data_IF_060436935920
#
_entry.id   IF_060436935920
#
_cell.length_a   1.000
_cell.length_b   1.000
_cell.length_c   1.000
_cell.angle_alpha   90.00
_cell.angle_beta   90.00
_cell.angle_gamma   90.00
#
_symmetry.space_group_name_H-M   'P 1'
#
loop_
_entity.id
_entity.type
_entity.pdbx_description
1 polymer ?
#
# COMPACT_ATOMS: atom_id res chain seq x y z
N UNK A 1 -21.62 10.79 0.26
CA UNK A 1 -21.68 12.30 -0.37
C UNK A 1 -20.81 12.30 -1.38
N UNK A 2 -21.32 12.15 -2.91
CA UNK A 2 -20.84 12.45 -4.24
C UNK A 2 -20.18 13.89 -4.19
N UNK A 3 -19.28 14.38 -4.20
CA UNK A 3 -18.68 15.43 -4.86
C UNK A 3 -18.77 15.63 -6.34
N UNK A 4 -19.11 16.68 -6.75
CA UNK A 4 -19.21 17.25 -7.99
C UNK A 4 -18.71 18.54 -8.57
N UNK A 5 -18.23 19.42 -9.66
CA UNK A 5 -18.06 21.02 -9.83
C UNK A 5 -19.48 20.52 -10.99
N UNK A 6 -20.07 22.08 -10.50
CA UNK A 6 -21.08 22.66 -11.36
C UNK A 6 -20.35 23.92 -11.47
N UNK A 7 -21.55 24.83 -12.69
CA UNK A 7 -21.17 26.23 -12.58
C UNK A 7 -22.43 26.87 -12.30
N UNK A 8 -21.92 27.96 -11.62
CA UNK A 8 -22.82 28.79 -11.37
C UNK A 8 -23.47 30.12 -12.11
N UNK A 9 -24.25 29.99 -12.36
CA UNK A 9 -24.65 31.39 -13.53
C UNK A 9 -25.55 32.29 -12.60
N UNK A 10 -26.21 32.22 -11.42
CA UNK A 10 -27.41 33.34 -10.48
C UNK A 10 -26.93 32.43 -9.35
N UNK A 11 -27.85 33.64 -8.42
CA UNK A 11 -28.51 33.09 -7.60
C UNK A 11 -29.51 34.12 -6.55
N UNK A 12 -30.13 33.36 -5.82
CA UNK A 12 -31.72 33.95 -5.60
C UNK A 12 -31.68 33.74 -3.38
N UNK A 13 -32.45 34.63 -3.37
CA UNK A 13 -32.16 35.16 -1.57
C UNK A 13 -33.62 34.84 -1.56
N UNK A 14 -33.75 33.65 -0.66
CA UNK A 14 -35.01 32.80 -0.06
C UNK A 14 -35.81 34.27 1.09
N UNK A 15 -36.52 33.58 1.22
CA UNK A 15 -37.50 34.68 2.75
C UNK A 15 -36.93 34.59 3.69
N UNK A 16 -36.42 33.32 4.12
CA UNK A 16 -35.91 33.18 5.13
C UNK A 16 -34.24 33.45 5.37
N UNK A 17 -33.80 34.81 4.47
CA UNK A 17 -32.34 35.57 4.26
C UNK A 17 -31.34 34.46 3.71
N UNK A 18 -31.40 32.98 3.40
CA UNK A 18 -30.32 31.66 2.66
C UNK A 18 -30.27 32.52 1.22
N UNK A 19 -28.92 32.21 0.71
CA UNK A 19 -28.50 32.68 -0.59
C UNK A 19 -28.67 31.06 -1.16
N UNK A 20 -29.11 30.51 -2.59
CA UNK A 20 -29.28 29.71 -3.29
C UNK A 20 -28.32 29.93 -4.77
N UNK A 21 -27.69 28.73 -4.65
CA UNK A 21 -26.90 28.98 -5.82
C UNK A 21 -27.29 28.18 -6.95
N UNK A 22 -27.65 28.79 -8.48
CA UNK A 22 -28.22 27.88 -9.34
C UNK A 22 -27.07 26.97 -10.36
N UNK A 23 -27.26 25.98 -10.49
CA UNK A 23 -26.43 24.87 -10.42
C UNK A 23 -26.67 24.34 -12.01
N UNK A 24 -25.79 24.70 -12.59
CA UNK A 24 -25.43 23.92 -14.61
C UNK A 24 -24.38 23.09 -14.28
N UNK A 25 -24.70 21.98 -14.95
CA UNK A 25 -23.48 21.06 -15.45
C UNK A 25 -22.54 21.52 -16.95
N UNK A 26 -21.61 21.29 -17.15
CA UNK A 26 -20.67 21.14 -18.09
C UNK A 26 -21.32 21.11 -19.76
N UNK A 27 -22.96 20.99 -19.86
CA UNK A 27 -23.42 20.94 -21.23
C UNK A 27 -24.38 22.39 -21.19
N UNK A 28 -24.07 22.80 -19.58
CA UNK A 28 -25.27 24.10 -19.39
C UNK A 28 -26.57 23.79 -19.20
N UNK A 29 -27.00 22.50 -18.65
CA UNK A 29 -28.11 21.75 -18.52
C UNK A 29 -28.43 22.31 -16.72
N UNK A 30 -29.72 22.96 -16.91
CA UNK A 30 -29.67 23.20 -15.11
C UNK A 30 -29.61 22.42 -13.94
N UNK A 31 -29.02 22.02 -13.45
CA UNK A 31 -29.28 20.94 -11.85
C UNK A 31 -30.34 20.86 -10.76
N UNK A 32 -30.53 22.38 -10.34
CA UNK A 32 -30.86 22.50 -9.23
C UNK A 32 -30.68 23.90 -8.42
N UNK A 33 -31.07 23.99 -7.58
CA UNK A 33 -30.32 24.74 -6.17
C UNK A 33 -29.36 24.48 -5.29
N UNK A 34 -28.20 25.19 -4.98
CA UNK A 34 -27.83 24.73 -3.19
C UNK A 34 -27.28 25.90 -2.83
N UNK A 35 -27.86 25.45 -1.35
CA UNK A 35 -27.72 26.35 -0.29
C UNK A 35 -25.56 27.11 -0.65
N UNK A 36 -25.28 28.04 -0.48
CA UNK A 36 -24.08 28.82 -0.84
C UNK A 36 -23.36 28.17 0.46
N UNK A 37 -23.69 28.34 1.48
CA UNK A 37 -22.80 27.65 2.78
C UNK A 37 -22.34 25.48 2.15
N UNK A 38 -23.03 25.21 1.30
CA UNK A 38 -22.98 23.32 0.97
C UNK A 38 -22.01 23.70 -0.34
N UNK A 39 -21.63 24.77 -0.70
CA UNK A 39 -20.56 24.92 -1.67
C UNK A 39 -18.94 25.28 -1.45
N UNK A 40 -18.32 24.73 -2.05
CA UNK A 40 -16.67 25.38 -2.15
C UNK A 40 -17.31 26.41 -3.60
N UNK A 41 -16.60 27.28 -3.26
CA UNK A 41 -15.85 27.72 -4.74
C UNK A 41 -14.98 28.27 -5.15
N UNK A 42 -14.44 28.14 -6.24
CA UNK A 42 -13.94 28.50 -7.09
C UNK A 42 -14.00 28.72 -8.82
N UNK A 43 -13.09 29.57 -9.64
CA UNK A 43 -13.13 29.95 -10.38
C UNK A 43 -12.82 29.24 -11.64
N UNK A 44 -12.00 28.15 -11.94
CA UNK A 44 -11.59 27.12 -12.89
C UNK A 44 -12.83 25.91 -13.07
N UNK A 45 -12.79 25.13 -13.88
CA UNK A 45 -13.56 24.46 -14.76
C UNK A 45 -13.11 22.75 -13.77
N UNK A 46 -11.90 22.79 -13.41
CA UNK A 46 -11.39 21.67 -12.31
C UNK A 46 -12.25 21.54 -10.72
N UNK A 47 -12.62 22.83 -10.03
CA UNK A 47 -13.07 22.96 -9.11
C UNK A 47 -12.52 23.02 -7.84
N UNK A 48 -12.61 22.64 -6.77
CA UNK A 48 -11.82 22.97 -5.98
C UNK A 48 -11.02 21.46 -5.63
N UNK A 49 -9.73 21.46 -4.98
CA UNK A 49 -8.89 20.40 -4.96
C UNK A 49 -9.25 19.69 -3.42
N UNK A 50 -9.30 18.11 -3.12
CA UNK A 50 -9.56 17.61 -1.96
C UNK A 50 -8.26 16.68 -2.08
N UNK A 51 -7.94 17.46 -0.66
CA UNK A 51 -6.61 16.86 -0.02
C UNK A 51 -7.20 15.27 -0.31
N UNK A 52 -5.84 14.52 -0.25
CA UNK A 52 -5.55 13.02 -0.71
C UNK A 52 -3.94 13.18 0.30
N UNK A 53 -3.50 11.55 -0.10
CA UNK A 53 -2.79 10.80 0.74
C UNK A 53 -2.23 9.63 0.33
N UNK A 54 -1.98 9.33 -1.27
CA UNK A 54 -2.22 8.24 -1.68
C UNK A 54 -1.32 8.10 -3.03
N UNK A 55 -0.42 6.57 -2.80
CA UNK A 55 0.81 5.98 -3.95
C UNK A 55 -0.42 5.85 -5.78
N UNK A 56 -0.11 6.63 -6.48
CA UNK A 56 -0.73 5.52 -7.57
C UNK A 56 0.47 5.39 -8.81
N UNK A 57 0.25 4.10 -9.51
CA UNK A 57 1.17 3.70 -10.72
C UNK A 57 0.54 3.91 -11.78
N UNK A 58 1.17 4.62 -12.47
CA UNK A 58 0.69 4.73 -14.17
C UNK A 58 0.84 3.84 -14.95
N UNK A 59 -0.53 3.14 -15.58
CA UNK A 59 -0.99 1.98 -16.08
C UNK A 59 -1.08 1.87 -17.45
N UNK A 60 -1.17 3.23 -18.13
CA UNK A 60 -1.88 3.38 -19.14
C UNK A 60 -1.13 4.43 -19.81
N UNK A 61 -0.81 4.40 -21.37
CA UNK A 61 -0.03 4.83 -22.36
C UNK A 61 -0.87 5.98 -23.25
N UNK A 62 -0.66 7.17 -23.51
CA UNK A 62 -1.78 7.78 -24.63
C UNK A 62 -2.10 9.15 -24.14
N UNK A 63 -2.16 9.42 -22.35
CA UNK A 63 -2.57 10.45 -21.45
C UNK A 63 -1.69 11.37 -21.61
N UNK A 64 -2.48 12.68 -21.69
CA UNK A 64 -1.69 13.79 -21.42
C UNK A 64 -1.24 14.26 -19.56
N UNK A 65 -0.51 14.79 -19.58
CA UNK A 65 0.03 14.73 -18.11
C UNK A 65 0.44 16.88 -17.94
N UNK A 66 -0.88 17.23 -17.60
CA UNK A 66 -0.86 18.76 -18.16
C UNK A 66 -0.03 19.51 -16.89
N UNK A 67 0.16 20.80 -17.29
CA UNK A 67 1.06 21.89 -16.75
C UNK A 67 -0.01 22.63 -15.53
N UNK A 68 -1.50 22.55 -15.95
CA UNK A 68 -2.75 23.35 -15.61
C UNK A 68 -3.96 22.98 -15.65
N UNK A 69 -4.87 23.58 -15.64
CA UNK A 69 -5.95 23.47 -16.11
C UNK A 69 -6.90 24.11 -17.69
N UNK A 70 -5.63 24.70 -18.18
CA UNK A 70 -5.77 25.53 -18.98
C UNK A 70 -5.39 24.54 -20.27
N UNK A 71 -5.36 23.11 -20.30
CA UNK A 71 -4.53 22.04 -21.43
C UNK A 71 -3.46 22.30 -21.93
N UNK A 72 -2.06 22.82 -21.01
CA UNK A 72 -1.19 23.25 -21.26
C UNK A 72 -0.26 21.74 -21.16
N UNK A 73 -0.06 20.82 -21.67
CA UNK A 73 0.45 19.65 -22.23
C UNK A 73 1.91 19.89 -21.55
N UNK A 74 2.27 19.26 -20.14
CA UNK A 74 3.87 18.96 -20.03
C UNK A 74 4.22 17.79 -20.12
N UNK A 75 3.76 16.59 -20.15
CA UNK A 75 4.31 15.59 -20.57
C UNK A 75 2.98 14.85 -20.78
N UNK A 76 3.40 13.25 -21.40
CA UNK A 76 3.02 12.54 -21.98
C UNK A 76 3.12 11.19 -20.65
N UNK A 77 2.22 10.48 -20.21
CA UNK A 77 1.61 8.84 -19.65
C UNK A 77 2.84 7.63 -20.16
N UNK A 78 3.04 7.92 -21.69
CA UNK A 78 4.49 7.10 -22.23
C UNK A 78 5.33 7.17 -21.89
N UNK A 79 5.74 8.21 -21.26
CA UNK A 79 7.55 8.66 -20.89
C UNK A 79 7.80 8.06 -19.41
N UNK A 80 6.35 7.88 -18.25
CA UNK A 80 6.36 7.22 -16.96
C UNK A 80 5.34 6.28 -17.01
N UNK A 81 5.33 5.51 -17.84
CA UNK A 81 4.96 4.23 -17.50
C UNK A 81 5.32 3.69 -16.60
N UNK A 82 4.78 2.91 -15.54
CA UNK A 82 5.24 1.55 -14.61
C UNK A 82 5.81 2.57 -13.34
N UNK A 83 5.75 4.34 -13.48
CA UNK A 83 6.99 4.97 -12.67
C UNK A 83 5.28 5.13 -11.65
N UNK A 84 5.45 5.29 -10.37
CA UNK A 84 5.15 5.53 -9.05
C UNK A 84 4.86 6.86 -8.43
N UNK A 85 3.77 7.45 -8.33
CA UNK A 85 3.75 9.09 -7.90
C UNK A 85 3.40 9.22 -7.08
N UNK A 86 3.18 9.95 -5.99
CA UNK A 86 2.47 10.71 -4.74
C UNK A 86 1.41 11.47 -5.37
N UNK A 87 0.17 11.43 -5.13
CA UNK A 87 -1.26 12.17 -4.77
C UNK A 87 -1.42 13.11 -3.51
N UNK A 88 -0.95 14.05 -3.69
CA UNK A 88 -1.91 15.34 -2.40
C UNK A 88 -3.38 15.87 -3.05
N UNK A 89 -3.43 16.08 -4.12
CA UNK A 89 -4.71 16.65 -4.76
C UNK A 89 -5.68 15.75 -5.86
N UNK A 90 -6.71 15.61 -5.52
CA UNK A 90 -7.48 15.05 -6.68
C UNK A 90 -8.19 16.38 -6.79
N UNK A 91 -8.65 16.70 -8.01
CA UNK A 91 -9.89 17.49 -8.72
C UNK A 91 -10.77 16.42 -9.47
N UNK A 92 -12.50 17.46 -9.31
CA UNK A 92 -13.49 16.47 -9.90
C UNK A 92 -13.70 17.51 -11.01
N UNK A 93 -13.17 18.16 -12.36
CA UNK A 93 -13.44 18.67 -13.33
C UNK A 93 -15.14 18.42 -14.00
N UNK A 94 -15.43 19.94 -14.16
CA UNK A 94 -16.84 19.82 -14.62
C UNK A 94 -17.11 18.64 -15.91
N UNK A 95 -15.63 18.38 -16.54
CA UNK A 95 -15.85 17.68 -17.96
C UNK A 95 -16.20 16.54 -17.32
N UNK A 96 -16.14 16.00 -16.07
CA UNK A 96 -16.74 14.38 -15.65
C UNK A 96 -15.43 13.55 -15.40
N UNK A 97 -14.35 13.87 -15.70
CA UNK A 97 -12.76 13.82 -15.68
C UNK A 97 -12.58 13.84 -13.75
N UNK A 98 -11.81 13.00 -13.12
CA UNK A 98 -10.72 13.17 -11.88
C UNK A 98 -9.72 13.66 -12.60
N UNK A 99 -8.97 14.45 -11.71
CA UNK A 99 -7.45 14.75 -12.19
C UNK A 99 -6.71 14.39 -10.77
N UNK A 100 -5.33 14.19 -10.76
CA UNK A 100 -4.94 13.83 -9.72
C UNK A 100 -3.37 14.61 -9.95
N UNK A 101 -3.07 15.16 -8.91
CA UNK A 101 -1.52 16.45 -8.70
C UNK A 101 -0.40 14.90 -8.82
N UNK A 102 0.11 14.96 -9.34
CA UNK A 102 1.25 14.20 -9.30
C UNK A 102 2.83 14.53 -8.44
N UNK A 103 3.03 13.84 -7.99
CA UNK A 103 4.81 14.29 -6.73
C UNK A 103 5.44 13.14 -6.79
N UNK A 104 6.81 13.15 -7.47
CA UNK A 104 7.89 12.70 -7.51
C UNK A 104 8.23 12.04 -5.87
N UNK A 105 9.05 11.02 -5.65
CA UNK A 105 9.63 10.73 -4.40
C UNK A 105 10.93 12.01 -3.52
N UNK A 106 10.62 12.79 -4.29
CA UNK A 106 11.88 13.70 -3.98
C UNK A 106 10.40 15.13 -3.41
N UNK A 107 9.22 14.57 -3.61
CA UNK A 107 7.71 15.35 -3.11
C UNK A 107 7.65 16.92 -4.28
N UNK A 108 8.39 16.79 -5.30
CA UNK A 108 8.58 18.02 -6.18
C UNK A 108 7.04 17.39 -7.23
N UNK A 109 6.76 18.71 -7.48
CA UNK A 109 5.12 18.35 -8.09
C UNK A 109 5.45 18.05 -9.77
N UNK A 110 4.91 17.61 -10.28
CA UNK A 110 5.12 16.87 -11.52
C UNK A 110 3.99 16.55 -12.45
N UNK A 111 2.50 16.99 -12.42
CA UNK A 111 2.16 17.42 -13.12
C UNK A 111 0.45 16.86 -12.79
N UNK A 112 -0.53 17.10 -13.63
CA UNK A 112 -1.72 16.59 -13.41
C UNK A 112 -2.48 15.54 -14.14
N UNK A 113 -2.62 14.42 -13.86
CA UNK A 113 -3.20 13.22 -14.67
C UNK A 113 -4.21 13.24 -14.38
N UNK A 114 -5.02 12.30 -15.70
CA UNK A 114 -6.73 11.55 -15.22
C UNK A 114 -6.56 10.32 -14.56
N UNK A 115 -7.29 10.57 -13.75
CA UNK A 115 -7.52 9.24 -12.80
C UNK A 115 -7.55 8.15 -13.16
N UNK A 116 -8.14 8.11 -14.36
CA UNK A 116 -8.46 6.56 -15.26
C UNK A 116 -7.16 6.22 -15.82
N UNK A 117 -5.72 6.97 -16.06
CA UNK A 117 -4.69 6.58 -16.22
C UNK A 117 -3.52 5.55 -15.34
N UNK A 118 -4.63 5.79 -14.16
CA UNK A 118 -3.37 5.49 -12.44
C UNK A 118 -4.05 5.11 -12.06
N UNK A 119 -3.44 3.77 -11.16
CA UNK A 119 -3.66 2.47 -10.43
C UNK A 119 -3.38 2.76 -9.06
N UNK A 120 -4.83 3.76 -8.12
CA UNK A 120 -4.08 3.47 -6.50
C UNK A 120 -3.18 1.96 -6.21
N UNK A 121 -2.09 2.13 -5.58
CA UNK A 121 -1.35 1.46 -4.68
C UNK A 121 -1.86 1.48 -3.63
N UNK A 122 -2.43 0.48 -3.09
CA UNK A 122 -3.06 0.20 -1.13
C UNK A 122 -1.70 -0.24 -0.83
N UNK A 123 -2.23 -0.72 0.38
CA UNK A 123 -1.34 -1.37 1.44
C UNK A 123 -1.54 -3.01 1.73
N UNK A 124 -0.67 -3.53 1.98
CA UNK A 124 -0.31 -5.23 2.07
C UNK A 124 -2.14 -6.03 2.50
N UNK A 125 -2.46 -5.29 3.64
CA UNK A 125 -3.86 -5.87 4.09
C UNK A 125 -5.02 -5.58 2.66
N UNK A 126 -5.22 -4.73 2.32
CA UNK A 126 -5.91 -4.33 1.42
C UNK A 126 -6.01 -4.82 -0.01
N UNK A 127 -4.60 -5.43 -0.33
CA UNK A 127 -4.36 -6.46 -1.38
C UNK A 127 -4.68 -7.41 -0.62
N UNK A 128 -4.43 -7.96 0.39
CA UNK A 128 -4.98 -9.43 0.80
C UNK A 128 -6.12 -9.75 0.63
N UNK A 129 -7.44 -8.34 0.83
CA UNK A 129 -8.53 -8.72 1.71
C UNK A 129 -8.15 -8.73 2.87
N UNK A 130 -7.47 -8.48 3.64
CA UNK A 130 -7.67 -8.57 5.14
C UNK A 130 -7.54 -6.90 5.77
N UNK A 131 -7.68 -6.27 6.80
CA UNK A 131 -6.84 -5.25 7.28
C UNK A 131 -5.83 -5.40 8.43
N UNK A 132 -5.21 -4.51 8.53
CA UNK A 132 -3.76 -3.67 9.44
C UNK A 132 -4.64 -4.21 10.96
N UNK A 133 -5.62 -4.16 10.84
CA UNK A 133 -6.46 -4.20 12.54
C UNK A 133 -6.52 -5.86 13.10
N UNK A 134 -6.77 -6.56 12.08
CA UNK A 134 -6.87 -8.25 11.89
C UNK A 134 -5.89 -8.85 12.22
N UNK A 135 -4.66 -8.41 11.34
CA UNK A 135 -2.94 -8.74 11.50
C UNK A 135 -2.80 -8.57 12.62
N UNK A 136 -2.80 -7.18 13.34
CA UNK A 136 -2.30 -6.54 14.67
C UNK A 136 -3.03 -7.53 15.77
N UNK A 137 -4.34 -7.48 15.63
CA UNK A 137 -4.96 -8.52 16.75
C UNK A 137 -4.81 -9.75 16.82
N UNK A 138 -4.58 -10.66 15.47
CA UNK A 138 -3.95 -12.16 15.59
C UNK A 138 -2.62 -12.28 16.38
N UNK A 139 -1.96 -11.17 15.94
CA UNK A 139 -0.31 -11.17 16.65
C UNK A 139 -0.26 -10.92 18.33
N UNK A 140 -1.63 -9.91 18.58
CA UNK A 140 -1.60 -9.72 19.94
C UNK A 140 -2.32 -10.74 20.86
N UNK A 141 -2.94 -11.48 20.09
CA UNK A 141 -3.54 -12.62 20.76
C UNK A 141 -2.84 -13.90 20.98
N UNK A 142 -1.82 -13.84 20.47
CA UNK A 142 0.09 -14.80 20.50
C UNK A 142 0.75 -14.25 20.94
N UNK A 143 0.85 -12.81 21.70
CA UNK A 143 2.32 -12.61 21.93
C UNK A 143 2.54 -13.25 23.45
N UNK A 144 2.01 -13.81 23.97
CA UNK A 144 2.15 -14.31 25.29
C UNK A 144 1.96 -15.69 25.57
N UNK A 145 1.29 -16.63 24.58
CA UNK A 145 0.94 -17.90 24.49
C UNK A 145 1.80 -18.83 24.50
N UNK A 146 2.82 -18.90 23.49
CA UNK A 146 3.98 -19.82 22.95
C UNK A 146 3.21 -20.06 21.22
N UNK A 147 1.81 -19.52 20.99
CA UNK A 147 1.53 -20.17 19.66
C UNK A 147 2.76 -19.92 18.55
N UNK A 148 2.94 -18.58 18.49
CA UNK A 148 4.30 -18.08 17.59
C UNK A 148 5.27 -18.49 18.11
N UNK A 149 5.46 -17.72 19.44
CA UNK A 149 6.96 -17.75 19.75
C UNK A 149 7.93 -18.92 20.10
N UNK A 150 8.89 -18.97 19.66
CA UNK A 150 9.47 -20.45 19.99
C UNK A 150 9.25 -21.62 18.69
N UNK A 151 8.43 -21.41 17.87
CA UNK A 151 8.02 -22.73 17.03
C UNK A 151 9.72 -22.85 16.05
N UNK A 152 9.52 -24.09 16.11
CA UNK A 152 10.85 -24.17 15.61
C UNK A 152 10.86 -23.95 13.68
N UNK A 153 11.88 -23.66 13.61
CA UNK A 153 12.46 -23.58 12.28
C UNK A 153 12.35 -25.01 11.00
N UNK A 154 11.99 -24.40 10.00
CA UNK A 154 11.68 -25.56 9.00
C UNK A 154 12.49 -25.31 7.96
N UNK A 155 13.64 -26.04 7.14
CA UNK A 155 14.44 -25.77 6.38
C UNK A 155 13.74 -26.56 5.11
N UNK A 156 12.69 -27.81 4.88
CA UNK A 156 12.76 -28.12 3.68
C UNK A 156 10.77 -28.59 3.70
N UNK A 157 10.54 -29.43 2.78
CA UNK A 157 9.19 -29.39 2.54
C UNK A 157 8.51 -28.39 1.61
N UNK A 158 9.58 -27.54 0.62
CA UNK A 158 8.72 -26.34 -0.18
C UNK A 158 7.79 -26.92 -0.99
N UNK A 159 7.50 -28.28 -1.46
CA UNK A 159 6.73 -28.84 -2.54
C UNK A 159 5.36 -28.93 -1.86
N UNK A 160 5.19 -28.85 -0.20
CA UNK A 160 3.77 -28.71 0.19
C UNK A 160 4.10 -27.38 1.60
N UNK A 161 3.50 -26.29 0.71
CA UNK A 161 3.54 -24.68 1.67
C UNK A 161 2.53 -25.51 3.00
N UNK A 162 1.84 -26.17 2.73
CA UNK A 162 1.22 -26.00 4.06
C UNK A 162 1.73 -26.72 5.40
N UNK A 163 3.31 -27.29 5.09
CA UNK A 163 3.73 -27.76 6.23
C UNK A 163 4.90 -26.28 6.85
N UNK A 164 4.62 -25.34 6.80
CA UNK A 164 5.19 -23.76 7.13
C UNK A 164 3.99 -23.58 7.84
N UNK A 165 3.49 -23.86 7.99
CA UNK A 165 2.09 -22.85 8.34
C UNK A 165 1.71 -23.92 9.49
N UNK A 166 2.89 -24.35 10.61
CA UNK A 166 2.31 -25.20 12.00
C UNK A 166 2.68 -24.66 12.83
N UNK A 167 2.52 -23.34 13.61
CA UNK A 167 2.73 -23.09 15.01
C UNK A 167 2.39 -23.62 15.68
N UNK A 168 3.38 -23.57 17.04
CA UNK A 168 3.20 -24.45 18.32
C UNK A 168 1.12 -24.43 18.80
N UNK A 169 0.89 -25.88 19.01
CA UNK A 169 -0.42 -26.20 19.52
C UNK A 169 -1.15 -26.29 18.33
N UNK A 170 -0.73 -26.50 17.06
CA UNK A 170 -1.92 -26.98 15.98
C UNK A 170 -1.09 -28.05 16.17
N UNK A 171 -2.67 -28.87 15.91
CA UNK A 171 -2.24 -30.76 15.43
C UNK A 171 -2.17 -30.47 13.68
N UNK A 172 -1.29 -31.55 13.53
CA UNK A 172 -0.61 -31.50 12.13
C UNK A 172 0.22 -33.37 11.94
N UNK A 173 -0.13 -33.71 11.15
CA UNK A 173 1.32 -34.80 10.61
C UNK A 173 2.54 -34.58 10.55
N UNK A 174 2.77 -33.57 10.51
CA UNK A 174 4.49 -32.59 10.61
C UNK A 174 4.75 -31.84 11.82
N UNK A 175 4.29 -32.17 12.75
CA UNK A 175 4.42 -31.58 13.65
C UNK A 175 4.54 -29.47 13.75
N UNK A 176 5.23 -29.25 14.77
CA UNK A 176 4.99 -27.49 14.78
C UNK A 176 6.22 -27.50 14.04
N UNK A 177 6.09 -26.21 13.38
CA UNK A 177 7.09 -25.52 12.29
C UNK A 177 6.97 -24.88 11.03
N UNK A 178 7.55 -23.43 10.73
CA UNK A 178 7.65 -22.56 10.24
C UNK A 178 9.04 -22.28 9.24
N UNK A 179 8.83 -21.81 8.14
CA UNK A 179 10.01 -20.47 8.32
C UNK A 179 9.77 -19.05 8.07
N UNK A 180 10.78 -18.90 7.71
CA UNK A 180 10.33 -16.78 7.94
C UNK A 180 9.18 -16.54 6.99
N UNK A 181 8.85 -16.80 5.98
CA UNK A 181 7.65 -16.74 5.00
C UNK A 181 6.65 -17.25 5.53
N UNK A 182 6.47 -18.54 6.06
CA UNK A 182 5.54 -19.27 6.85
C UNK A 182 4.88 -18.71 7.87
N UNK A 183 5.68 -18.09 8.66
CA UNK A 183 5.25 -17.76 9.88
C UNK A 183 4.46 -16.51 9.12
N UNK A 184 4.77 -15.75 8.11
CA UNK A 184 4.44 -13.91 7.72
C UNK A 184 2.48 -14.67 6.88
N UNK A 185 2.74 -16.11 6.16
CA UNK A 185 1.97 -16.44 5.73
C UNK A 185 0.72 -17.06 6.87
N UNK A 186 1.11 -17.95 7.67
CA UNK A 186 0.41 -18.42 8.76
C UNK A 186 -0.54 -16.71 9.14
N UNK A 187 -0.02 -15.72 9.94
CA UNK A 187 -0.70 -14.63 10.22
C UNK A 187 -1.44 -13.90 9.50
N UNK A 188 -0.85 -13.95 7.92
CA UNK A 188 -1.74 -13.62 7.02
C UNK A 188 -3.04 -14.20 7.28
N UNK A 189 -3.47 -15.56 6.65
CA UNK A 189 -4.29 -16.52 6.42
C UNK A 189 -5.19 -16.75 7.88
N UNK A 190 -4.57 -16.22 9.41
CA UNK A 190 -5.20 -16.06 10.70
C UNK A 190 -6.12 -14.83 10.41
N UNK A 191 -5.25 -13.87 9.97
CA UNK A 191 -5.79 -12.45 10.24
C UNK A 191 -7.13 -12.27 8.66
N UNK A 192 -7.71 -13.16 8.01
CA UNK A 192 -8.19 -13.41 7.23
C UNK A 192 -7.88 -13.39 5.65
N UNK A 193 -6.27 -13.35 5.38
CA UNK A 193 -6.08 -12.66 3.91
C UNK A 193 -5.69 -13.98 3.08
N UNK A 194 -6.05 -13.83 1.82
CA UNK A 194 -6.25 -14.42 1.00
C UNK A 194 -4.46 -14.91 0.09
N UNK A 195 -4.17 -15.94 0.57
CA UNK A 195 -3.17 -15.82 0.16
C UNK A 195 -2.75 -16.71 -1.42
N UNK A 196 -3.96 -17.13 -2.17
CA UNK A 196 -3.61 -17.31 -3.12
C UNK A 196 -3.37 -16.15 -4.27
N UNK A 197 -3.50 -14.63 -3.80
CA UNK A 197 -2.39 -13.50 -4.15
C UNK A 197 -0.93 -13.51 -4.43
N UNK A 198 -0.42 -14.33 -2.84
CA UNK A 198 0.98 -14.79 -3.15
C UNK A 198 1.75 -15.92 -3.64
N UNK A 199 1.27 -16.44 -5.16
CA UNK A 199 1.93 -17.23 -6.25
C UNK A 199 2.30 -17.19 -7.00
N UNK A 200 3.10 -17.50 -7.71
CA UNK A 200 3.59 -17.25 -9.54
C UNK A 200 4.62 -16.21 -9.82
N UNK A 201 5.32 -16.02 -9.24
CA UNK A 201 6.63 -14.70 -10.29
C UNK A 201 7.31 -15.41 -10.41
N UNK A 202 8.39 -15.90 -9.29
CA UNK A 202 9.22 -17.18 -9.44
C UNK A 202 9.17 -18.45 -9.78
N UNK A 203 9.92 -18.98 -10.54
CA UNK A 203 9.47 -20.16 -11.25
C UNK A 203 9.04 -21.48 -10.17
N UNK A 204 7.94 -21.33 -9.62
CA UNK A 204 6.94 -22.29 -9.46
C UNK A 204 7.38 -23.13 -7.47
N UNK A 205 8.71 -22.94 -7.12
CA UNK A 205 9.24 -23.46 -6.06
C UNK A 205 8.54 -22.38 -4.73
N UNK A 206 7.94 -23.06 -3.59
CA UNK A 206 7.66 -22.57 -2.35
C UNK A 206 6.41 -22.14 -2.51
N UNK A 207 5.75 -21.30 -3.23
CA UNK A 207 4.62 -20.39 -3.42
C UNK A 207 4.52 -19.69 -2.66
N UNK A 208 3.42 -19.27 -1.32
CA UNK A 208 3.48 -18.54 -0.75
C UNK A 208 4.04 -18.62 0.92
N UNK A 209 4.87 -19.38 0.66
CA UNK A 209 6.03 -19.87 1.76
C UNK A 209 7.16 -19.09 1.02
N UNK A 210 7.23 -19.23 0.06
CA UNK A 210 8.90 -18.22 -0.47
C UNK A 210 9.08 -17.17 -0.44
N UNK A 211 9.56 -16.08 0.09
CA UNK A 211 9.44 -14.55 0.72
C UNK A 211 9.75 -13.79 -0.81
N UNK A 212 10.41 -14.47 -1.67
CA UNK A 212 10.44 -13.81 -3.22
C UNK A 212 9.28 -13.77 -3.80
N UNK A 213 8.53 -14.75 -3.92
CA UNK A 213 7.21 -14.25 -4.38
C UNK A 213 6.43 -12.95 -3.61
N UNK A 214 6.20 -13.13 -2.36
CA UNK A 214 6.02 -11.81 -1.55
C UNK A 214 5.97 -10.20 -2.25
N UNK A 215 7.88 -10.46 -1.99
CA UNK A 215 8.92 -9.08 -2.31
C UNK A 215 8.36 -8.73 -3.84
N UNK A 216 8.11 -9.83 -5.17
CA UNK A 216 7.76 -9.64 -6.65
C UNK A 216 5.93 -9.50 -6.11
N UNK A 217 5.28 -9.73 -5.71
CA UNK A 217 3.94 -9.71 -5.70
C UNK A 217 3.67 -8.60 -5.34
N UNK A 218 4.28 -7.95 -3.84
CA UNK A 218 3.87 -6.41 -3.01
C UNK A 218 4.59 -5.04 -3.67
N UNK A 219 5.54 -5.42 -4.28
CA UNK A 219 5.95 -4.14 -5.10
C UNK A 219 5.81 -4.01 -6.54
N UNK A 220 4.76 -5.07 -7.15
CA UNK A 220 3.60 -4.66 -7.81
C UNK A 220 2.53 -3.92 -8.06
N UNK A 221 2.12 -4.18 -6.65
CA UNK A 221 0.94 -4.45 -6.73
C UNK A 221 -0.10 -3.47 -5.09
N UNK A 222 1.50 -2.99 -4.32
CA UNK A 222 0.98 -2.54 -2.97
C UNK A 222 1.55 -1.37 -2.77
N UNK A 223 1.86 -0.39 -2.50
CA UNK A 223 3.01 0.76 -1.84
C UNK A 223 3.34 0.22 -1.11
N UNK A 224 4.91 0.49 -1.43
CA UNK A 224 5.92 -0.02 -0.91
C UNK A 224 7.28 0.85 -0.93
N UNK A 225 7.76 0.99 0.08
CA UNK A 225 8.98 1.81 0.18
C UNK A 225 10.97 0.99 0.24
N UNK A 226 11.66 1.79 -0.17
CA UNK A 226 12.72 0.76 -0.02
C UNK A 226 13.92 1.81 0.88
N UNK A 227 14.65 1.19 1.53
CA UNK A 227 15.83 1.79 2.39
C UNK A 227 17.26 0.55 2.08
N UNK A 228 18.67 1.84 1.57
CA UNK A 228 19.72 1.19 1.88
C UNK A 228 20.41 0.41 3.39
N UNK A 229 19.41 0.88 4.29
CA UNK A 229 19.91 0.24 5.68
C UNK A 229 18.43 0.07 6.56
N UNK A 230 18.63 -0.85 7.34
CA UNK A 230 17.48 -0.89 9.07
C UNK A 230 17.79 0.75 9.23
N UNK A 231 18.11 1.12 9.46
CA UNK A 231 18.45 2.35 10.25
C UNK A 231 18.12 3.21 8.90
N UNK A 232 17.74 3.91 8.39
CA UNK A 232 17.85 4.00 6.92
C UNK A 232 15.92 4.19 7.28
N UNK A 233 15.43 3.17 7.52
CA UNK A 233 14.28 2.62 7.63
C UNK A 233 13.33 3.16 8.86
N UNK A 234 13.86 2.77 10.38
CA UNK A 234 13.56 3.37 11.66
C UNK A 234 13.46 4.75 11.61
N UNK A 235 14.96 5.59 11.09
CA UNK A 235 14.77 7.29 10.85
C UNK A 235 13.75 7.64 9.55
N UNK A 236 12.98 6.94 8.89
CA UNK A 236 12.01 7.71 8.04
C UNK A 236 10.89 7.73 8.85
N UNK A 237 10.15 7.36 9.62
CA UNK A 237 8.89 7.95 9.88
C UNK A 237 7.89 6.97 9.53
N UNK A 238 8.08 5.94 8.34
CA UNK A 238 7.03 5.47 7.72
C UNK A 238 6.48 3.67 8.33
N UNK A 239 7.41 3.41 8.73
CA UNK A 239 6.87 2.18 9.34
C UNK A 239 6.06 2.04 10.88
N UNK A 240 5.09 1.13 10.22
CA UNK A 240 3.99 1.53 11.80
C UNK A 240 3.68 -0.54 12.15
N UNK A 241 3.47 -0.61 13.32
CA UNK A 241 3.22 -1.70 13.61
C UNK A 241 2.56 -3.11 12.57
N UNK A 242 2.58 -3.87 12.66
CA UNK A 242 2.02 -4.83 11.51
C UNK A 242 2.38 -4.67 10.44
N UNK A 243 3.77 -4.08 9.90
CA UNK A 243 4.13 -3.69 8.80
C UNK A 243 4.88 -4.64 8.00
N UNK A 244 5.04 -4.99 6.49
CA UNK A 244 6.03 -6.31 6.50
C UNK A 244 7.02 -5.92 6.24
N UNK A 245 8.25 -6.27 6.50
CA UNK A 245 10.36 -6.13 6.27
C UNK A 245 10.48 -6.99 5.74
N UNK A 246 11.00 -6.77 4.36
CA UNK A 246 11.86 -7.74 3.92
C UNK A 246 13.45 -7.18 3.83
N UNK A 247 14.35 -8.36 3.37
CA UNK A 247 15.44 -8.16 3.40
C UNK A 247 16.04 -8.39 2.33
N UNK A 248 16.86 -7.69 1.21
CA UNK A 248 16.99 -8.19 0.19
C UNK A 248 18.10 -9.19 -0.01
N UNK A 249 17.94 -9.94 -0.19
CA UNK A 249 20.12 -10.67 -0.34
C UNK A 249 21.02 -10.26 -1.24
N UNK A 250 21.91 -10.63 -0.46
CA UNK A 250 23.55 -10.24 -1.44
C UNK A 250 23.96 -11.49 -2.31
N UNK A 251 23.48 -11.29 -3.46
CA UNK A 251 22.60 -12.58 -4.36
C UNK A 251 24.47 -12.91 -5.34
N UNK A 252 25.48 -12.08 -4.48
CA UNK A 252 26.71 -12.36 -4.80
C UNK A 252 27.89 -13.06 -3.67
N UNK A 253 27.08 -13.26 -2.44
CA UNK A 253 27.30 -14.52 -1.47
C UNK A 253 27.16 -15.84 -1.71
N UNK A 254 27.60 -16.68 -1.44
CA UNK A 254 27.53 -17.94 -1.96
C UNK A 254 26.29 -18.67 -1.20
N UNK A 255 25.91 -18.55 0.03
CA UNK A 255 24.83 -18.54 0.99
C UNK A 255 23.86 -17.87 1.32
N UNK A 256 23.88 -16.85 0.23
CA UNK A 256 23.05 -15.54 0.02
C UNK A 256 21.45 -16.20 0.37
N UNK A 257 20.56 -15.54 1.15
CA UNK A 257 19.34 -15.77 1.64
C UNK A 257 18.62 -14.45 1.78
N UNK A 258 17.21 -14.57 0.97
CA UNK A 258 16.40 -12.84 2.31
C UNK A 258 15.88 -13.55 3.01
N UNK A 259 15.35 -12.21 3.84
CA UNK A 259 14.30 -12.66 5.01
C UNK A 259 13.35 -11.64 5.15
N UNK A 260 11.92 -12.04 5.80
CA UNK A 260 11.00 -11.31 5.95
C UNK A 260 10.61 -11.57 7.58
N UNK A 261 9.78 -10.65 7.86
CA UNK A 261 8.97 -10.86 8.85
C UNK A 261 7.79 -9.56 9.22
N UNK A 262 7.20 -9.40 10.35
CA UNK A 262 6.27 -8.36 10.91
C UNK A 262 6.89 -7.31 11.74
N UNK A 263 7.16 -5.95 11.61
CA UNK A 263 7.65 -4.76 12.27
C UNK A 263 6.40 -4.66 13.17
N UNK A 264 7.29 -4.49 14.29
CA UNK A 264 6.45 -4.46 15.74
C UNK A 264 6.73 -3.32 16.88
N UNK A 265 7.37 -2.50 15.92
CA UNK A 265 7.51 -1.14 17.16
C UNK A 265 6.35 -0.17 17.29
N UNK A 266 6.05 0.13 18.46
CA UNK A 266 4.92 1.15 18.81
C UNK A 266 5.57 2.41 17.60
N UNK A 267 5.84 2.66 17.69
CA UNK A 267 7.01 3.92 16.96
C UNK A 267 7.74 3.44 15.89
N UNK A 268 7.91 3.84 14.68
CA UNK A 268 8.92 3.98 13.60
C UNK A 268 9.82 3.82 13.89
N UNK A 269 10.77 4.35 14.80
CA UNK A 269 12.43 3.94 15.25
C UNK A 269 12.27 3.03 16.41
N UNK A 270 11.41 2.21 16.73
CA UNK A 270 11.63 1.23 17.75
C UNK A 270 11.59 -0.23 16.83
N UNK A 271 13.38 -0.23 17.11
CA UNK A 271 13.77 -1.95 16.40
C UNK A 271 13.13 -3.00 16.76
N UNK A 272 12.26 -3.30 16.69
CA UNK A 272 10.86 -4.48 16.84
C UNK A 272 10.64 -5.54 15.99
N UNK A 273 10.91 -6.78 15.62
CA UNK A 273 10.56 -7.69 14.91
C UNK A 273 10.05 -9.11 14.95
N UNK A 274 9.23 -8.82 14.79
CA UNK A 274 8.51 -10.27 15.05
C UNK A 274 8.84 -11.14 13.70
N UNK A 275 9.69 -12.16 13.91
CA UNK A 275 10.15 -13.17 12.26
C UNK A 275 10.63 -14.41 12.99
N UNK A 276 10.71 -15.34 12.00
CA UNK A 276 10.64 -16.98 12.27
C UNK A 276 12.34 -16.79 11.90
N UNK A 277 13.67 -17.33 12.21
CA UNK A 277 14.99 -17.60 12.18
C UNK A 277 15.43 -18.63 12.44
N UNK A 278 15.95 -19.51 12.14
CA UNK A 278 16.90 -20.64 12.92
C UNK A 278 16.32 -21.21 14.10
N UNK A 279 16.61 -20.29 14.73
CA UNK A 279 16.72 -20.96 16.28
C UNK A 279 15.27 -20.33 16.81
N UNK A 280 14.24 -20.39 16.20
CA UNK A 280 12.97 -20.26 16.27
C UNK A 280 11.93 -18.97 16.08
N UNK A 281 10.85 -19.04 16.26
CA UNK A 281 9.97 -17.57 16.00
C UNK A 281 10.33 -16.98 17.60
N UNK A 282 10.73 -15.55 17.30
CA UNK A 282 10.95 -14.68 18.45
C UNK A 282 10.64 -13.05 17.43
N UNK A 283 10.75 -12.11 18.81
CA UNK A 283 10.49 -10.62 18.70
C UNK A 283 12.01 -10.26 18.92
N UNK A 284 12.98 -9.72 18.23
CA UNK A 284 14.04 -9.19 18.37
C UNK A 284 14.17 -7.67 17.39
N UNK A 285 15.55 -7.29 17.47
CA UNK A 285 15.70 -6.09 16.28
C UNK A 285 15.83 -6.71 15.33
N UNK A 286 15.73 -5.95 14.15
CA UNK A 286 15.54 -6.20 12.64
C UNK A 286 16.92 -6.80 12.46
N UNK A 287 17.09 -7.78 11.64
CA UNK A 287 18.33 -8.72 11.00
C UNK A 287 18.02 -9.39 10.11
N UNK A 288 18.98 -10.37 9.52
CA UNK A 288 18.95 -11.34 8.59
C UNK A 288 20.06 -12.70 8.67
N UNK A 289 19.82 -13.95 9.01
CA UNK A 289 20.90 -14.54 9.32
C UNK A 289 21.86 -14.39 8.17
N UNK A 290 21.87 -13.86 7.00
CA UNK A 290 22.91 -13.60 5.78
C UNK A 290 22.93 -11.96 5.53
N UNK A 291 24.09 -11.35 4.50
CA UNK A 291 24.55 -10.38 4.32
C UNK A 291 23.03 -9.83 3.60
N UNK A 292 22.36 -8.02 3.42
CA UNK A 292 21.06 -8.03 2.44
C UNK A 292 21.82 -6.53 2.00
N UNK A 293 20.96 -6.83 0.72
CA UNK A 293 21.73 -5.33 0.11
C UNK A 293 20.90 -4.03 0.07
N UNK A 294 19.24 -4.80 0.47
CA UNK A 294 18.28 -3.57 0.48
C UNK A 294 17.44 -4.03 1.41
N UNK A 295 16.93 -2.79 1.79
CA UNK A 295 15.26 -3.03 2.88
C UNK A 295 14.38 -2.37 2.07
N UNK A 296 13.25 -3.59 1.92
CA UNK A 296 11.75 -3.17 2.15
C UNK A 296 11.09 -3.05 2.95
N UNK A 297 10.19 -1.82 3.12
CA UNK A 297 9.06 -1.60 3.93
C UNK A 297 7.82 -2.15 3.20
N UNK A 298 6.42 -3.25 3.36
CA UNK A 298 5.52 -3.14 2.89
C UNK A 298 3.98 -2.56 4.03
N UNK A 299 3.82 -1.49 3.77
CA UNK A 299 2.72 -1.03 4.41
C UNK A 299 1.56 -1.65 4.50
N UNK A 300 1.13 -1.98 5.64
CA UNK A 300 -0.42 -2.39 5.56
C UNK A 300 -1.58 -1.86 5.14
N UNK A 301 -1.80 -0.40 5.04
CA UNK A 301 -2.46 0.23 4.79
C UNK A 301 -2.26 1.14 3.30
#
# INVERSE_FOLDING_TARGET
>A
MHTKTYRVTGWYRHYNGTKYLSLYDNSGRWQGYLNEGGAAKDTGAQGTGFAMNKSVLVIKNGYSIWNNFNWKEKARTNSVINKTYQVKWYYKHMNGSTYYSLYDSNGKWFGYVNSGAVRERRGVAHYLGTTRQRVVNELNAHQNDRFYLGTPFRLTGFNNPEMFLVPNGIASPYGPGMNCTGFVACVTRRSGGNLSRISGVTQGYGGYVNAYNWRDTLTRNTEYYSFSSIDALLRSGKAQKGDLIYLEAVFTDPSYDCHIGIFWGNRSNENRFWHQVIDGNKISHIYSGTPYSKVYLFPQD
#
